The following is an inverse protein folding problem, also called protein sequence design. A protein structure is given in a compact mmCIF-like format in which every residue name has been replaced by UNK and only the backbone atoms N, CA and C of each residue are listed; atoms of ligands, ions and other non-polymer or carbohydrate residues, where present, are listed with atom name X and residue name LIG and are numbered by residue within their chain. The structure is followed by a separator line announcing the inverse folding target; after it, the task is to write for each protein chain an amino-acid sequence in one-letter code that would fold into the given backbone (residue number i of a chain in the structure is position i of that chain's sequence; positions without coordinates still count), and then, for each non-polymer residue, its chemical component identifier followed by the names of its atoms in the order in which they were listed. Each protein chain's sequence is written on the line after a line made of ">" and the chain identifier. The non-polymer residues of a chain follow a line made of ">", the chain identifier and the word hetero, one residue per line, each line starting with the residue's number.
data_IF_193519105019
#
_entry.id   IF_193519105019
#
_cell.length_a   1.000
_cell.length_b   1.000
_cell.length_c   1.000
_cell.angle_alpha   90.00
_cell.angle_beta   90.00
_cell.angle_gamma   90.00
#
_symmetry.space_group_name_H-M   'P 1'
#
loop_
_entity.id
_entity.type
_entity.pdbx_description
1 polymer ?
#
# COMPACT_ATOMS: atom_id res chain seq x y z
N UNK A 1 -1.53 60.65 -5.96
CA UNK A 1 -2.28 59.64 -6.30
C UNK A 1 -1.31 57.87 -6.10
N UNK A 2 -1.12 57.71 -4.55
CA UNK A 2 -0.31 56.07 -4.83
C UNK A 2 -1.39 55.02 -4.82
N UNK A 3 -0.96 54.23 -6.01
CA UNK A 3 -1.95 52.88 -6.74
C UNK A 3 -1.45 52.54 -5.04
N UNK A 4 -2.73 51.35 -4.80
CA UNK A 4 -2.51 50.41 -3.54
C UNK A 4 -2.31 49.38 -4.21
N UNK A 5 -0.84 48.78 -4.11
CA UNK A 5 -0.39 47.47 -4.70
C UNK A 5 -1.32 46.73 -4.36
N UNK A 6 -1.50 45.73 -5.71
CA UNK A 6 -2.59 44.52 -5.37
C UNK A 6 -2.02 43.78 -4.07
N UNK A 7 -2.99 43.24 -3.27
CA UNK A 7 -3.01 42.62 -2.00
C UNK A 7 -2.75 41.32 -2.80
N UNK A 8 -1.55 40.40 -2.09
CA UNK A 8 -0.85 39.40 -2.24
C UNK A 8 -1.85 38.08 -2.66
N UNK A 9 -2.15 37.52 -3.87
CA UNK A 9 -3.23 36.21 -3.63
C UNK A 9 -3.06 35.59 -2.49
N UNK A 10 -3.79 34.91 -1.58
CA UNK A 10 -3.54 33.49 -0.82
C UNK A 10 -2.70 33.06 -1.52
N UNK A 11 -1.74 32.96 -0.94
CA UNK A 11 -0.92 31.54 -1.62
C UNK A 11 -1.57 30.60 -1.28
N UNK A 12 -1.65 29.55 -1.49
CA UNK A 12 -2.44 28.26 -1.28
C UNK A 12 -1.57 27.24 -0.85
N UNK A 13 -1.52 27.08 0.34
CA UNK A 13 -0.67 26.43 1.02
C UNK A 13 -0.90 24.87 1.11
N UNK A 14 0.42 24.53 0.67
CA UNK A 14 0.55 23.01 0.39
C UNK A 14 -0.11 21.99 1.66
N UNK A 15 -0.53 21.10 1.13
CA UNK A 15 -1.27 20.30 2.30
C UNK A 15 -0.05 19.96 3.13
N UNK A 16 0.19 19.78 4.45
CA UNK A 16 1.83 19.58 5.66
C UNK A 16 1.68 17.78 5.21
N UNK A 17 2.65 17.56 5.31
CA UNK A 17 3.07 16.35 4.70
C UNK A 17 3.08 15.18 5.58
N UNK A 18 2.26 15.39 6.45
CA UNK A 18 1.97 14.12 7.13
C UNK A 18 0.22 13.72 7.03
N UNK A 19 -0.48 14.86 6.64
CA UNK A 19 -1.55 15.03 6.48
C UNK A 19 -1.46 14.14 4.49
N UNK A 20 -0.87 14.22 3.72
CA UNK A 20 -0.52 13.36 2.84
C UNK A 20 -0.34 12.01 3.02
N UNK A 21 1.19 11.89 4.03
CA UNK A 21 1.38 10.60 4.30
C UNK A 21 0.09 9.62 5.04
N UNK A 22 -1.09 10.16 5.97
CA UNK A 22 -1.75 9.76 6.21
C UNK A 22 -2.78 9.33 5.04
N UNK A 23 -3.20 10.05 4.14
CA UNK A 23 -3.98 9.74 2.80
C UNK A 23 -3.46 8.56 2.24
N UNK A 24 -2.17 8.54 1.98
CA UNK A 24 -1.56 7.41 1.31
C UNK A 24 -1.39 6.34 2.40
N UNK A 25 -1.35 6.50 3.94
CA UNK A 25 -1.56 5.21 4.37
C UNK A 25 -2.78 4.81 4.48
N UNK A 26 -3.90 5.30 4.07
CA UNK A 26 -5.46 4.91 4.65
C UNK A 26 -5.67 4.22 3.64
N UNK A 27 -5.93 4.98 2.50
CA UNK A 27 -5.69 4.58 0.51
C UNK A 27 -5.41 2.95 0.49
N UNK A 28 -3.52 2.74 1.14
CA UNK A 28 -2.65 1.80 0.72
C UNK A 28 -4.00 0.63 1.55
N UNK A 29 -3.76 0.83 2.78
CA UNK A 29 -4.32 -0.12 3.68
C UNK A 29 -5.61 -0.86 3.18
N UNK A 30 -6.44 -0.05 2.90
CA UNK A 30 -8.41 0.03 2.78
C UNK A 30 -7.44 -0.89 1.57
N UNK A 31 -6.97 -0.57 0.37
CA UNK A 31 -7.34 -1.05 -1.39
C UNK A 31 -6.42 -2.45 -1.05
N UNK A 32 -5.51 -2.20 0.17
CA UNK A 32 -4.69 -4.25 0.56
C UNK A 32 -5.84 -4.80 0.84
N UNK A 33 -6.26 -4.59 1.96
CA UNK A 33 -7.77 -4.93 2.54
C UNK A 33 -8.57 -5.58 1.62
N UNK A 34 -9.05 -4.60 1.14
CA UNK A 34 -10.12 -5.11 -0.27
C UNK A 34 -9.69 -5.90 -1.62
N UNK A 35 -8.48 -5.83 -2.22
CA UNK A 35 -7.95 -6.57 -2.75
C UNK A 35 -7.97 -7.89 -2.27
N UNK A 36 -7.49 -8.29 -1.29
CA UNK A 36 -7.42 -9.86 -0.44
C UNK A 36 -8.91 -10.39 -0.33
N UNK A 37 -9.39 -9.56 0.48
CA UNK A 37 -10.99 -9.93 0.44
C UNK A 37 -11.83 -10.33 -0.82
N UNK A 38 -11.41 -9.26 -1.98
CA UNK A 38 -11.89 -9.95 -3.14
C UNK A 38 -11.35 -10.90 -3.72
N UNK A 39 -9.95 -11.52 -3.52
CA UNK A 39 -9.19 -12.68 -4.29
C UNK A 39 -9.87 -13.60 -3.56
N UNK A 40 -9.70 -13.57 -2.18
CA UNK A 40 -10.65 -14.84 -1.17
C UNK A 40 -11.78 -15.29 -1.81
N UNK A 41 -12.94 -13.81 -1.87
CA UNK A 41 -14.22 -14.29 -2.70
C UNK A 41 -14.34 -15.24 -3.74
N UNK A 42 -13.59 -14.47 -4.96
CA UNK A 42 -13.22 -15.12 -6.09
C UNK A 42 -12.78 -16.34 -6.30
N UNK A 43 -11.72 -16.72 -5.33
CA UNK A 43 -11.42 -18.42 -5.35
C UNK A 43 -12.12 -19.57 -4.57
N UNK A 44 -13.01 -18.19 -3.34
CA UNK A 44 -14.37 -18.97 -2.97
C UNK A 44 -15.34 -19.31 -3.75
N UNK A 45 -15.67 -18.71 -4.85
CA UNK A 45 -16.73 -19.33 -5.56
C UNK A 45 -18.26 -18.17 -5.71
N UNK A 46 -17.74 -17.22 -4.53
CA UNK A 46 -18.69 -16.90 -3.71
C UNK A 46 -19.46 -15.01 -4.87
N UNK A 47 -17.98 -14.46 -5.32
CA UNK A 47 -18.68 -13.78 -6.55
C UNK A 47 -18.07 -13.92 -7.76
N UNK A 48 -18.69 -13.85 -8.63
CA UNK A 48 -18.03 -13.73 -10.37
C UNK A 48 -16.77 -13.64 -9.99
N UNK A 49 -15.67 -13.57 -11.50
CA UNK A 49 -14.19 -13.42 -12.05
C UNK A 49 -15.01 -12.44 -12.28
N UNK A 50 -13.73 -11.15 -11.78
CA UNK A 50 -14.00 -10.08 -12.31
C UNK A 50 -12.64 -9.74 -12.37
N UNK A 51 -11.81 -10.89 -13.22
CA UNK A 51 -10.24 -11.03 -13.55
C UNK A 51 -10.57 -10.17 -15.04
N UNK A 52 -9.62 -9.11 -15.71
CA UNK A 52 -9.96 -8.83 -17.08
C UNK A 52 -8.67 -9.74 -17.76
N UNK A 53 -9.23 -10.19 -18.62
CA UNK A 53 -8.51 -11.38 -19.60
C UNK A 53 -8.76 -10.23 -20.86
N UNK A 54 -7.72 -9.90 -21.52
CA UNK A 54 -7.15 -9.59 -22.60
C UNK A 54 -6.08 -10.42 -23.13
N UNK A 55 -6.91 -10.72 -24.88
CA UNK A 55 -6.30 -12.15 -26.02
C UNK A 55 -6.10 -12.91 -25.30
N UNK A 56 -6.78 -13.91 -24.13
CA UNK A 56 -7.16 -15.17 -23.70
C UNK A 56 -5.33 -15.16 -22.40
N UNK A 57 -4.82 -14.35 -22.00
CA UNK A 57 -4.30 -13.43 -20.93
C UNK A 57 -5.04 -12.72 -19.81
N UNK A 58 -4.73 -13.31 -18.62
CA UNK A 58 -4.82 -12.92 -17.06
C UNK A 58 -4.26 -10.98 -16.95
N UNK A 59 -5.38 -10.37 -16.98
CA UNK A 59 -3.86 -9.07 -16.25
C UNK A 59 -3.81 -9.13 -14.85
N UNK A 60 -3.19 -8.76 -14.49
CA UNK A 60 -2.66 -8.65 -13.03
C UNK A 60 -2.97 -6.99 -12.39
N UNK A 61 -3.43 -7.01 -11.53
CA UNK A 61 -3.60 -5.83 -11.02
C UNK A 61 -2.69 -4.80 -10.66
N UNK A 62 -1.88 -5.91 -10.68
CA UNK A 62 -0.10 -5.00 -10.75
C UNK A 62 0.10 -4.00 -11.37
N UNK A 63 -0.46 -4.31 -12.92
CA UNK A 63 0.07 -3.38 -14.03
C UNK A 63 -1.13 -2.17 -13.94
N UNK A 64 -1.97 -2.25 -13.05
CA UNK A 64 -2.84 -1.12 -12.93
C UNK A 64 -2.33 0.03 -12.05
N UNK A 65 -1.19 -0.61 -11.14
CA UNK A 65 -1.18 -0.22 -10.13
C UNK A 65 0.14 0.68 -10.32
N UNK A 66 1.14 -0.27 -11.21
CA UNK A 66 2.50 0.48 -11.90
C UNK A 66 2.49 1.38 -12.89
N UNK A 67 1.05 1.31 -13.69
CA UNK A 67 0.83 2.41 -14.54
C UNK A 67 -0.28 3.97 -13.66
N UNK A 68 -0.76 3.78 -12.85
CA UNK A 68 -1.24 4.35 -12.09
C UNK A 68 -0.16 5.47 -11.33
N UNK A 69 0.62 4.65 -10.59
CA UNK A 69 2.05 5.59 -9.87
C UNK A 69 2.54 6.01 -11.02
N UNK A 70 3.25 5.66 -12.47
CA UNK A 70 3.86 6.33 -13.33
C UNK A 70 2.98 7.73 -13.90
N UNK A 71 1.96 7.45 -13.60
CA UNK A 71 1.07 8.46 -14.42
C UNK A 71 0.87 10.07 -13.10
N UNK A 72 1.07 9.70 -11.72
CA UNK A 72 0.82 10.06 -10.35
C UNK A 72 2.16 10.68 -10.20
N UNK A 73 3.44 10.05 -10.63
CA UNK A 73 4.71 10.58 -10.81
C UNK A 73 4.82 11.56 -11.81
N UNK A 74 4.16 11.77 -12.69
CA UNK A 74 4.28 12.50 -14.25
C UNK A 74 3.58 13.47 -13.77
N UNK A 75 2.45 13.67 -13.15
CA UNK A 75 1.39 14.87 -12.95
C UNK A 75 2.52 15.46 -11.68
N UNK A 76 2.92 15.07 -10.84
CA UNK A 76 4.09 15.67 -9.99
C UNK A 76 4.96 15.99 -9.81
N UNK A 77 5.45 15.63 -11.34
CA UNK A 77 6.94 16.01 -11.71
C UNK A 77 6.83 17.24 -12.83
N UNK A 78 5.68 17.28 -13.39
CA UNK A 78 5.79 17.50 -14.70
C UNK A 78 4.36 18.96 -14.84
N UNK A 79 3.80 18.80 -13.53
CA UNK A 79 2.39 19.91 -13.97
C UNK A 79 3.12 20.41 -12.66
N UNK A 80 2.22 21.76 -12.34
CA UNK A 80 1.81 22.34 -10.97
C UNK A 80 0.40 22.34 -10.66
N UNK A 81 0.71 21.27 -9.67
CA UNK A 81 -0.87 20.80 -9.33
C UNK A 81 -0.99 21.87 -7.64
N UNK A 82 -1.95 22.53 -7.70
CA UNK A 82 -2.61 23.10 -6.29
C UNK A 82 -2.70 21.86 -5.48
N UNK A 83 -3.29 22.71 -4.16
CA UNK A 83 -3.74 21.56 -2.91
C UNK A 83 -4.46 20.32 -2.85
N UNK A 84 -5.61 20.41 -3.71
CA UNK A 84 -6.83 19.66 -3.92
C UNK A 84 -5.86 18.63 -4.49
N UNK A 85 -5.39 19.03 -6.43
CA UNK A 85 -4.25 18.06 -7.25
C UNK A 85 -3.55 17.08 -5.94
N UNK A 86 -2.29 17.38 -5.27
CA UNK A 86 -1.87 16.78 -4.55
C UNK A 86 -2.84 15.68 -3.51
N UNK A 87 -3.85 16.04 -3.22
CA UNK A 87 -4.72 15.23 -2.09
C UNK A 87 -4.99 14.05 -2.89
N UNK A 88 -5.46 14.35 -4.58
CA UNK A 88 -5.71 13.15 -5.18
C UNK A 88 -4.75 12.78 -5.50
N UNK A 89 -3.59 12.72 -5.97
CA UNK A 89 -2.58 12.28 -6.00
C UNK A 89 -1.81 11.20 -4.81
N UNK A 90 -2.36 11.71 -4.09
CA UNK A 90 -1.71 10.98 -2.23
C UNK A 90 -2.70 9.98 -2.94
N UNK A 91 -3.95 9.75 -2.58
CA UNK A 91 -4.83 8.94 -2.55
C UNK A 91 -4.08 7.92 -3.90
N UNK A 92 -4.21 8.64 -4.81
CA UNK A 92 -4.05 7.25 -6.25
C UNK A 92 -2.79 6.87 -6.33
N UNK A 93 -1.43 7.66 -5.24
CA UNK A 93 -0.41 6.70 -5.21
C UNK A 93 -0.49 5.81 -4.27
N UNK A 94 -1.58 5.52 -3.17
CA UNK A 94 -1.89 4.88 -2.01
C UNK A 94 -2.63 3.93 -2.57
N UNK A 95 -3.19 3.88 -3.32
CA UNK A 95 -3.89 2.63 -3.93
C UNK A 95 -3.42 1.90 -5.51
N UNK A 96 -2.46 2.77 -5.80
CA UNK A 96 -1.39 2.26 -6.86
C UNK A 96 -0.26 1.39 -6.16
N UNK A 97 0.22 1.88 -5.12
CA UNK A 97 0.71 1.19 -4.03
C UNK A 97 0.28 -0.47 -3.52
N UNK A 98 -0.26 0.07 -3.34
CA UNK A 98 -1.36 -1.41 -2.84
C UNK A 98 -1.60 -2.46 -4.08
N UNK A 99 -1.90 -1.86 -5.14
CA UNK A 99 -2.49 -3.11 -6.13
C UNK A 99 -0.81 -3.29 -6.46
N UNK A 100 0.62 -3.00 -6.45
CA UNK A 100 1.29 -3.10 -7.07
C UNK A 100 1.91 -4.21 -6.14
N UNK A 101 2.34 -3.77 -4.84
CA UNK A 101 2.83 -4.43 -3.45
C UNK A 101 1.57 -6.15 -2.92
N UNK A 102 0.75 -6.12 -3.55
CA UNK A 102 -0.34 -7.09 -3.39
C UNK A 102 0.34 -8.65 -4.15
N UNK A 103 0.59 -8.18 -5.22
CA UNK A 103 0.94 -8.83 -6.02
C UNK A 103 2.58 -9.37 -6.21
N UNK A 104 3.33 -8.48 -5.17
CA UNK A 104 4.97 -8.00 -5.34
C UNK A 104 5.79 -9.59 -5.62
N UNK A 105 4.92 -10.29 -4.56
CA UNK A 105 5.43 -12.44 -4.66
C UNK A 105 5.38 -12.74 -5.73
N UNK A 106 4.56 -12.10 -6.80
CA UNK A 106 4.50 -13.26 -8.27
C UNK A 106 5.44 -12.88 -9.03
N UNK A 107 5.66 -11.13 -8.93
CA UNK A 107 6.52 -10.75 -9.82
C UNK A 107 7.95 -11.11 -9.53
N UNK A 108 8.23 -11.17 -7.87
CA UNK A 108 9.92 -11.68 -7.98
C UNK A 108 9.67 -13.37 -8.27
N UNK A 109 8.64 -13.66 -8.35
CA UNK A 109 9.03 -15.44 -8.86
C UNK A 109 8.35 -16.06 -10.44
N UNK A 110 8.30 -14.76 -10.99
CA UNK A 110 7.42 -14.89 -12.83
C UNK A 110 6.54 -16.33 -12.43
N UNK A 111 5.57 -16.14 -11.25
CA UNK A 111 4.76 -16.80 -11.35
C UNK A 111 4.39 -17.74 -10.48
N UNK A 112 3.59 -18.14 -9.47
CA UNK A 112 3.18 -18.77 -8.16
C UNK A 112 2.20 -18.20 -7.43
N UNK A 113 1.55 -18.93 -6.66
CA UNK A 113 0.62 -18.76 -6.08
C UNK A 113 0.25 -17.42 -5.19
N UNK A 114 -1.12 -16.76 -4.74
CA UNK A 114 -1.46 -15.62 -4.70
C UNK A 114 -1.00 -15.30 -3.04
N UNK A 115 -0.90 -16.58 -2.21
CA UNK A 115 -0.30 -16.93 -1.03
C UNK A 115 1.06 -16.81 -0.68
N UNK A 116 2.05 -16.30 -2.17
CA UNK A 116 3.02 -15.67 -1.73
C UNK A 116 3.72 -15.04 -0.40
N UNK A 117 4.78 -15.40 0.51
CA UNK A 117 4.86 -14.54 1.69
C UNK A 117 5.78 -13.37 0.97
N UNK A 118 6.60 -13.43 0.00
CA UNK A 118 7.07 -12.11 -0.40
C UNK A 118 6.51 -11.01 -0.14
N UNK A 119 4.82 -10.89 -0.87
CA UNK A 119 3.92 -10.05 -0.88
C UNK A 119 3.79 -9.26 0.21
N UNK A 120 3.70 -10.17 1.22
CA UNK A 120 3.13 -9.73 2.98
C UNK A 120 4.20 -9.25 3.61
N UNK A 121 5.58 -9.88 3.53
CA UNK A 121 6.22 -8.86 3.92
C UNK A 121 6.83 -7.72 3.29
N UNK A 122 6.93 -7.35 1.87
CA UNK A 122 6.54 -6.00 1.24
C UNK A 122 5.82 -4.98 1.98
N UNK A 123 4.20 -5.59 1.93
CA UNK A 123 3.43 -4.48 2.19
C UNK A 123 3.39 -4.33 3.80
N UNK A 124 3.79 -5.12 5.15
CA UNK A 124 4.26 -5.00 5.84
C UNK A 124 5.25 -3.80 6.55
N UNK A 125 6.35 -3.52 5.59
CA UNK A 125 7.52 -2.63 5.45
C UNK A 125 7.01 -1.28 5.07
N UNK A 126 6.32 -1.59 3.97
CA UNK A 126 5.37 -0.25 3.26
C UNK A 126 5.15 0.61 4.33
N UNK A 127 3.57 -0.23 5.07
CA UNK A 127 2.70 -0.26 5.93
C UNK A 127 3.62 0.43 7.29
N UNK A 128 4.58 -0.10 7.69
CA UNK A 128 5.40 0.41 9.02
C UNK A 128 6.04 1.93 8.47
N UNK A 129 6.14 1.92 7.51
CA UNK A 129 7.36 3.44 6.97
C UNK A 129 5.99 3.99 6.74
N UNK A 130 5.25 4.24 6.18
CA UNK A 130 3.99 5.67 5.90
C UNK A 130 3.36 5.40 7.21
N UNK A 131 2.66 4.33 8.37
CA UNK A 131 2.67 4.51 9.38
C UNK A 131 3.82 5.47 10.24
N UNK A 132 4.78 5.02 10.09
CA UNK A 132 6.11 6.18 10.89
C UNK A 132 6.21 7.29 10.10
N UNK A 133 5.86 7.48 8.83
CA UNK A 133 5.77 9.43 8.37
C UNK A 133 4.50 9.84 8.61
N UNK A 134 3.50 9.21 9.01
CA UNK A 134 2.02 9.89 9.13
C UNK A 134 1.48 10.15 10.96
N UNK A 135 2.57 9.14 11.63
CA UNK A 135 2.18 9.36 12.94
C UNK A 135 3.15 9.37 13.95
N UNK A 136 4.67 9.70 13.38
CA UNK A 136 5.82 9.98 14.42
C UNK A 136 5.72 11.62 14.94
N UNK A 137 6.08 11.36 16.31
CA UNK A 137 5.84 13.10 16.55
C UNK A 137 6.79 13.86 15.66
N UNK A 138 6.79 15.43 15.51
CA UNK A 138 7.97 16.09 15.52
C UNK A 138 9.10 15.99 16.21
N UNK A 139 9.96 15.78 15.20
CA UNK A 139 12.01 15.70 15.62
C UNK A 139 11.72 16.19 16.48
N UNK A 140 11.95 17.68 16.37
CA UNK A 140 11.68 18.96 17.49
C UNK A 140 11.46 18.76 18.85
N UNK A 141 10.41 17.88 18.97
CA UNK A 141 10.26 17.61 20.34
C UNK A 141 10.06 16.06 21.05
N UNK A 142 11.09 15.57 20.25
CA UNK A 142 11.15 14.14 20.81
C UNK A 142 12.29 14.10 22.52
N UNK A 143 11.37 13.81 23.14
CA UNK A 143 12.34 13.47 24.32
C UNK A 143 13.00 12.02 24.37
N UNK A 144 13.70 11.84 25.59
CA UNK A 144 14.22 10.81 25.23
C UNK A 144 13.46 9.58 25.76
N UNK A 145 12.31 9.74 26.59
CA UNK A 145 11.55 8.59 26.90
C UNK A 145 10.45 8.36 25.23
N UNK A 146 10.21 9.04 24.31
CA UNK A 146 10.01 8.77 22.98
C UNK A 146 10.84 7.72 22.65
N UNK A 147 12.04 7.85 22.56
CA UNK A 147 12.98 7.20 21.69
C UNK A 147 13.08 6.08 22.82
N UNK A 148 12.90 5.97 24.02
CA UNK A 148 13.18 4.51 24.75
C UNK A 148 11.48 3.76 24.26
N UNK A 149 10.17 4.22 24.56
CA UNK A 149 9.16 4.00 24.17
C UNK A 149 9.34 3.66 22.57
N UNK A 150 10.07 4.10 21.48
CA UNK A 150 10.03 3.96 19.59
C UNK A 150 10.70 2.48 20.03
N UNK A 151 11.66 2.44 20.75
CA UNK A 151 12.45 1.57 20.96
C UNK A 151 11.84 0.38 21.25
N UNK A 152 10.95 0.27 21.91
CA UNK A 152 10.32 -0.53 22.74
C UNK A 152 9.21 -1.42 21.78
N UNK A 153 8.75 -0.21 21.22
CA UNK A 153 7.75 -0.54 20.41
C UNK A 153 8.08 -1.36 19.19
N UNK A 154 9.28 -0.81 18.39
CA UNK A 154 9.85 -1.32 18.01
C UNK A 154 10.32 -3.03 18.35
N UNK A 155 11.12 -3.11 19.14
CA UNK A 155 11.56 -4.45 19.46
C UNK A 155 10.20 -5.41 19.39
N UNK A 156 9.08 -4.79 20.12
CA UNK A 156 7.71 -5.60 19.94
C UNK A 156 7.32 -5.85 19.02
N UNK A 157 7.25 -5.28 18.19
CA UNK A 157 6.67 -5.08 17.05
C UNK A 157 7.93 -6.75 16.13
N UNK A 158 8.89 -6.26 16.38
CA UNK A 158 10.16 -7.01 15.73
C UNK A 158 9.87 -8.29 16.28
N UNK A 159 9.49 -8.59 17.46
CA UNK A 159 9.56 -9.59 17.96
C UNK A 159 7.63 -10.33 17.29
N UNK A 160 6.86 -10.17 17.64
CA UNK A 160 5.64 -10.20 17.13
C UNK A 160 5.09 -10.53 15.66
N UNK A 161 6.03 -9.95 14.50
CA UNK A 161 6.27 -10.34 13.16
C UNK A 161 7.28 -11.64 13.38
N UNK A 162 8.46 -12.02 14.15
CA UNK A 162 8.87 -13.35 13.95
C UNK A 162 7.89 -14.12 14.99
N UNK A 163 6.98 -13.84 15.75
CA UNK A 163 6.52 -14.82 16.11
C UNK A 163 5.33 -15.46 15.16
N UNK A 164 4.58 -13.96 14.57
CA UNK A 164 3.61 -14.32 13.50
C UNK A 164 4.16 -15.41 12.32
N UNK A 165 5.94 -14.83 12.05
CA UNK A 165 6.46 -15.97 11.12
C UNK A 165 6.40 -17.27 10.90
N UNK A 166 7.04 -17.72 12.95
CA UNK A 166 7.12 -18.87 12.83
C UNK A 166 5.58 -19.71 12.88
N UNK A 167 4.54 -18.94 13.08
CA UNK A 167 3.18 -19.00 13.24
C UNK A 167 2.48 -19.32 12.05
N UNK A 168 2.73 -18.88 10.50
CA UNK A 168 2.27 -18.96 9.52
C UNK A 168 3.06 -19.69 8.97
N UNK A 169 4.51 -19.99 8.95
CA UNK A 169 5.53 -21.43 8.49
C UNK A 169 4.77 -22.64 8.84
N UNK A 170 4.32 -22.84 10.21
CA UNK A 170 3.81 -23.70 10.97
C UNK A 170 2.34 -23.95 10.08
N UNK A 171 1.48 -22.93 10.00
CA UNK A 171 0.05 -23.11 9.26
C UNK A 171 0.46 -23.49 7.81
N UNK A 172 1.13 -22.60 6.86
CA UNK A 172 1.22 -22.96 5.73
C UNK A 172 2.38 -24.21 5.28
N UNK A 173 3.07 -25.47 6.25
CA UNK A 173 3.79 -26.24 5.86
C UNK A 173 2.35 -27.60 6.41
N UNK A 174 1.21 -27.03 7.29
CA UNK A 174 0.21 -27.78 7.41
C UNK A 174 -1.01 -27.63 6.34
N UNK A 175 -1.63 -26.69 5.89
CA UNK A 175 -2.35 -26.34 5.13
C UNK A 175 -1.93 -25.70 3.70
N UNK A 176 -0.77 -25.57 3.10
CA UNK A 176 -0.20 -24.66 2.16
C UNK A 176 -0.53 -26.11 1.21
N UNK A 177 -0.33 -27.36 0.95
CA UNK A 177 -1.45 -28.19 0.31
C UNK A 177 -2.48 -28.35 -0.13
N UNK A 178 -3.32 -28.08 0.96
CA UNK A 178 -4.70 -27.86 0.49
C UNK A 178 -5.18 -26.89 -0.07
N UNK A 179 -4.36 -25.30 0.11
CA UNK A 179 -4.53 -24.20 -0.75
C UNK A 179 -4.31 -24.41 -1.78
N UNK A 180 -2.74 -25.28 -2.18
CA UNK A 180 -2.54 -25.54 -3.68
C UNK A 180 -3.43 -25.82 -4.53
N UNK A 181 -4.21 -26.85 -4.00
CA UNK A 181 -5.30 -28.04 -4.67
C UNK A 181 -6.62 -27.18 -4.55
N UNK A 182 -6.23 -25.72 -3.78
CA UNK A 182 -7.90 -25.50 -4.12
C UNK A 182 -7.36 -24.33 -5.52
N UNK A 183 -6.47 -23.47 -5.34
CA UNK A 183 -5.77 -23.23 -6.47
C UNK A 183 -5.99 -23.25 -7.66
N UNK A 184 -5.43 -24.95 -7.56
CA UNK A 184 -5.46 -25.54 -8.80
C UNK A 184 -6.80 -26.19 -9.59
N UNK A 185 -7.91 -25.91 -8.36
CA UNK A 185 -9.21 -25.95 -8.76
C UNK A 185 -9.89 -24.49 -9.24
N UNK A 186 -9.28 -23.71 -9.19
CA UNK A 186 -9.76 -22.08 -9.48
C UNK A 186 -10.08 -22.26 -11.27
N UNK A 187 -10.93 -20.96 -11.35
CA UNK A 187 -10.69 -20.80 -12.29
C UNK A 187 -9.52 -20.28 -13.06
N UNK A 188 -9.11 -20.57 -13.80
CA UNK A 188 -7.76 -20.36 -15.21
C UNK A 188 -7.91 -18.80 -15.76
#
# INVERSE_FOLDING_TARGET
>A
MTVPSPDPSPQETLPPLRHLARIVFTTFLLTFIVSRVLVILIMARRVPDFFLHLGGTHVHHLNYGIFLLSAVGGLLLFLDIGRLGRLWCAGAYGFGMALTFDEFGMWLHLGGSYWQRASFDAVIVILSFLGMLSFAPKWERMKTHHWITGALALASTAAFYFLLFKSLNYAGKREGPRLEQLEESGPS
#
